data_IF_059313044157
#
_entry.id   IF_059313044157
#
_cell.length_a   1.000
_cell.length_b   1.000
_cell.length_c   1.000
_cell.angle_alpha   90.00
_cell.angle_beta   90.00
_cell.angle_gamma   90.00
#
_symmetry.space_group_name_H-M   'P 1'
#
loop_
_entity.id
_entity.type
_entity.pdbx_description
1 polymer ?
#
# COMPACT_ATOMS: atom_id res chain seq x y z
N UNK A 1 13.50 2.06 20.00
CA UNK A 1 13.58 2.92 19.33
C UNK A 1 12.42 2.81 18.40
N UNK A 2 11.55 3.08 18.09
CA UNK A 2 10.29 3.21 17.32
C UNK A 2 10.18 3.15 16.37
N UNK A 3 10.50 1.73 15.24
CA UNK A 3 10.84 1.67 13.85
C UNK A 3 9.22 0.97 13.44
N UNK A 4 8.78 2.93 13.28
CA UNK A 4 7.63 2.57 12.66
C UNK A 4 8.04 2.91 10.96
N UNK A 5 8.04 1.73 10.31
CA UNK A 5 9.12 1.49 9.07
C UNK A 5 8.04 2.06 8.17
N UNK A 6 6.60 1.85 8.27
CA UNK A 6 5.28 2.59 7.34
C UNK A 6 4.80 3.86 7.72
N UNK A 7 5.60 5.07 8.42
CA UNK A 7 5.10 6.21 9.10
C UNK A 7 3.29 6.41 9.23
N UNK A 8 2.69 5.33 10.32
CA UNK A 8 1.41 5.02 10.39
C UNK A 8 0.97 6.37 11.51
N UNK A 9 2.09 6.73 12.30
CA UNK A 9 1.54 7.98 12.92
C UNK A 9 0.96 9.27 12.00
N UNK A 10 0.75 9.64 10.98
CA UNK A 10 0.14 10.11 9.75
C UNK A 10 -1.34 9.88 9.87
N UNK A 11 -1.87 8.62 10.17
CA UNK A 11 -3.05 8.45 10.05
C UNK A 11 -3.72 8.70 11.82
N UNK A 12 -2.62 8.67 12.46
CA UNK A 12 -3.22 9.35 14.07
C UNK A 12 -3.84 10.13 14.14
N UNK A 13 -2.19 11.23 13.77
CA UNK A 13 -2.60 12.57 13.33
C UNK A 13 -3.89 13.49 12.97
N UNK A 14 -4.52 12.57 11.95
CA UNK A 14 -5.54 12.87 11.01
C UNK A 14 -6.84 12.69 12.10
N UNK A 15 -7.00 11.43 12.17
CA UNK A 15 -8.26 10.71 12.82
C UNK A 15 -7.82 11.63 14.53
N UNK A 16 -7.44 12.01 15.07
CA UNK A 16 -7.25 12.64 15.99
C UNK A 16 -8.47 13.67 16.30
N UNK A 17 -8.26 14.16 15.05
CA UNK A 17 -9.17 15.63 15.10
C UNK A 17 -10.38 15.32 14.33
N UNK A 18 -10.46 14.01 13.57
CA UNK A 18 -11.77 14.18 13.13
C UNK A 18 -12.68 12.52 12.98
N UNK A 19 -12.09 11.61 13.81
CA UNK A 19 -12.18 10.08 14.01
C UNK A 19 -13.56 10.54 14.72
N UNK A 20 -13.67 11.20 15.42
CA UNK A 20 -15.46 11.15 16.61
C UNK A 20 -16.33 11.58 15.81
N UNK A 21 -15.87 12.76 14.62
CA UNK A 21 -17.56 13.16 13.85
C UNK A 21 -17.26 12.22 12.56
N UNK A 22 -16.15 11.34 12.18
CA UNK A 22 -16.83 10.82 11.06
C UNK A 22 -17.54 9.30 11.89
N UNK A 23 -17.05 9.09 13.09
CA UNK A 23 -17.91 7.78 13.66
C UNK A 23 -19.43 8.07 13.69
N UNK A 24 -19.88 9.61 14.39
CA UNK A 24 -20.99 9.90 14.36
C UNK A 24 -21.46 9.85 13.64
N UNK A 25 -21.22 10.51 12.15
CA UNK A 25 -21.54 11.02 10.75
C UNK A 25 -22.08 9.39 10.22
N UNK A 26 -21.15 8.50 10.80
CA UNK A 26 -21.40 6.90 9.97
C UNK A 26 -22.93 6.22 10.85
N UNK A 27 -22.75 6.48 12.24
CA UNK A 27 -23.70 5.95 13.49
C UNK A 27 -25.21 6.75 12.48
N UNK A 28 -25.11 7.98 12.34
CA UNK A 28 -26.51 8.73 12.01
C UNK A 28 -26.35 8.18 10.19
N UNK A 29 -25.90 7.25 9.56
CA UNK A 29 -25.87 6.54 8.34
C UNK A 29 -26.05 7.91 7.42
N UNK A 30 -24.79 9.00 7.12
CA UNK A 30 -24.71 9.84 6.38
C UNK A 30 -23.63 10.59 6.66
N UNK A 31 -22.64 10.57 5.51
CA UNK A 31 -21.19 10.91 5.56
C UNK A 31 -21.63 12.36 5.37
N UNK A 32 -21.23 13.71 6.12
CA UNK A 32 -21.08 15.32 5.60
C UNK A 32 -19.43 15.39 5.36
N UNK A 33 -18.46 15.02 5.88
CA UNK A 33 -17.07 15.64 6.65
C UNK A 33 -16.06 14.82 5.94
N UNK A 34 -14.91 15.41 5.49
CA UNK A 34 -13.90 14.95 4.71
C UNK A 34 -12.84 14.08 5.46
N UNK A 35 -13.18 12.56 5.48
CA UNK A 35 -12.61 12.03 6.54
C UNK A 35 -12.38 10.97 5.84
N UNK A 36 -12.48 10.37 4.55
CA UNK A 36 -12.86 8.95 3.93
C UNK A 36 -11.29 8.03 3.78
N UNK A 37 -10.10 8.89 3.43
CA UNK A 37 -8.90 8.55 3.23
C UNK A 37 -7.81 7.86 4.28
N UNK A 38 -8.54 8.43 5.65
CA UNK A 38 -7.80 8.14 7.04
C UNK A 38 -8.39 7.17 7.80
N UNK A 39 -9.48 7.22 7.37
CA UNK A 39 -10.97 6.50 8.13
C UNK A 39 -11.10 4.97 7.24
N UNK A 40 -11.17 5.05 5.61
CA UNK A 40 -11.31 3.75 5.27
C UNK A 40 -9.86 3.81 4.14
N UNK A 41 -8.86 3.61 4.81
CA UNK A 41 -7.87 3.59 3.53
C UNK A 41 -7.84 2.90 2.55
N UNK A 42 -7.28 3.03 1.76
CA UNK A 42 -7.11 2.41 0.37
C UNK A 42 -4.99 2.15 -0.27
N UNK A 43 -5.52 1.60 -1.49
CA UNK A 43 -3.99 1.13 -1.92
C UNK A 43 -3.20 2.51 -2.48
N UNK A 44 -2.32 3.33 -2.36
CA UNK A 44 -1.85 4.42 -3.19
C UNK A 44 -1.76 4.27 -4.47
N UNK A 45 -2.07 4.74 -5.24
CA UNK A 45 -2.27 4.42 -7.15
C UNK A 45 -3.72 4.53 -7.43
N UNK A 46 -4.93 4.49 -6.59
CA UNK A 46 -5.97 4.20 -6.34
C UNK A 46 -6.46 5.75 -6.80
N UNK A 47 -6.50 6.98 -6.11
CA UNK A 47 -6.59 8.00 -5.96
C UNK A 47 -5.73 9.38 -6.49
N UNK A 48 -5.89 10.43 -7.23
CA UNK A 48 -5.00 11.23 -7.71
C UNK A 48 -5.21 12.52 -7.04
N UNK A 49 -5.94 12.67 -5.70
CA UNK A 49 -5.79 13.66 -4.81
C UNK A 49 -4.55 13.75 -4.00
N UNK A 50 -4.17 14.63 -3.51
CA UNK A 50 -2.91 14.84 -2.78
C UNK A 50 -3.35 14.38 -1.24
N UNK A 51 -4.15 14.05 -0.68
CA UNK A 51 -5.22 13.25 0.40
C UNK A 51 -4.84 11.69 -0.11
N UNK A 52 -5.17 11.34 -0.99
CA UNK A 52 -5.27 9.55 -1.89
C UNK A 52 -3.51 9.62 -1.98
N UNK A 53 -3.02 10.61 -2.02
CA UNK A 53 -1.02 10.00 -2.24
C UNK A 53 -0.91 9.51 -0.59
N UNK A 54 -1.29 10.93 0.27
CA UNK A 54 -0.75 10.82 1.64
C UNK A 54 -1.22 9.94 2.59
N UNK A 55 -2.15 9.82 2.77
CA UNK A 55 -3.19 8.31 3.10
C UNK A 55 -3.29 7.00 2.63
N UNK A 56 -2.78 6.91 1.57
CA UNK A 56 -2.76 5.62 0.69
C UNK A 56 -2.02 4.74 1.23
N UNK A 57 -2.05 3.29 1.14
CA UNK A 57 -1.11 2.33 1.80
C UNK A 57 -0.11 1.69 0.40
N UNK A 58 0.69 1.36 1.33
CA UNK A 58 1.67 1.15 -0.02
C UNK A 58 1.86 -0.35 -0.57
N UNK A 59 0.52 -1.30 0.31
CA UNK A 59 0.54 -2.65 0.23
C UNK A 59 0.11 -3.48 1.12
N UNK A 60 -0.03 -4.76 1.29
CA UNK A 60 -0.62 -5.77 2.30
C UNK A 60 0.41 -5.49 3.65
N UNK A 61 1.67 -5.42 3.61
CA UNK A 61 2.78 -5.66 4.91
C UNK A 61 1.58 -4.44 5.39
N UNK A 62 1.50 -3.18 4.92
CA UNK A 62 1.45 -1.91 5.50
C UNK A 62 -0.32 -1.90 6.22
N UNK A 63 -1.00 -3.01 5.17
CA UNK A 63 -2.50 -2.92 5.76
C UNK A 63 -2.49 -3.57 6.89
N UNK A 64 -1.44 -4.73 6.81
CA UNK A 64 -1.34 -5.32 8.19
C UNK A 64 -0.79 -5.09 9.29
N UNK A 65 0.21 -4.14 9.05
CA UNK A 65 0.55 -2.87 9.85
C UNK A 65 -0.42 -2.07 11.17
N UNK A 66 -1.03 -1.51 9.83
CA UNK A 66 -2.65 -0.67 10.03
C UNK A 66 -3.22 -1.60 10.63
N UNK A 67 -3.63 -2.91 10.77
CA UNK A 67 -4.93 -3.26 11.69
C UNK A 67 -4.38 -4.03 12.97
N UNK A 68 -3.29 -4.46 12.83
CA UNK A 68 -2.55 -4.67 13.77
C UNK A 68 -2.09 -3.54 14.84
N UNK A 69 -1.89 -2.67 14.69
CA UNK A 69 -2.27 -0.94 15.52
C UNK A 69 -3.42 -0.98 16.40
N UNK A 70 -3.15 -1.08 17.60
CA UNK A 70 -4.12 -0.99 18.27
C UNK A 70 -4.92 0.16 18.50
N UNK A 71 -4.87 1.12 18.19
CA UNK A 71 -6.00 2.41 17.78
C UNK A 71 -6.39 2.51 16.60
N UNK A 72 -5.71 2.37 15.72
CA UNK A 72 -5.62 2.41 14.00
C UNK A 72 -6.61 1.47 13.37
N UNK A 73 -6.60 0.08 14.60
CA UNK A 73 -7.13 -1.41 13.92
C UNK A 73 -8.73 -1.67 14.92
N UNK A 74 -8.49 -1.24 16.12
CA UNK A 74 -9.71 -0.77 16.69
C UNK A 74 -10.86 0.45 16.32
N UNK A 75 -10.20 1.33 15.52
CA UNK A 75 -11.14 2.45 14.94
C UNK A 75 -11.56 1.88 13.55
N UNK A 76 -10.91 1.17 12.25
CA UNK A 76 -11.24 0.76 11.41
C UNK A 76 -12.41 -0.18 11.74
N UNK A 77 -12.13 -1.06 12.51
CA UNK A 77 -13.40 -1.92 12.69
C UNK A 77 -14.54 -1.25 13.35
N UNK A 78 -14.53 -0.44 14.53
CA UNK A 78 -15.89 0.25 14.81
C UNK A 78 -16.52 1.33 14.02
N UNK A 79 -15.70 1.89 12.81
CA UNK A 79 -16.37 2.32 11.33
C UNK A 79 -17.12 1.33 10.58
N UNK A 80 -16.32 0.21 10.35
CA UNK A 80 -17.08 -0.81 9.50
C UNK A 80 -18.57 -1.45 10.43
N UNK A 81 -18.11 -1.69 11.90
CA UNK A 81 -19.59 -2.07 12.39
C UNK A 81 -20.65 -0.62 11.96
N UNK A 82 -20.28 0.36 12.15
CA UNK A 82 -21.17 1.71 12.41
C UNK A 82 -21.72 1.88 10.98
N UNK A 83 -21.01 1.53 9.84
CA UNK A 83 -21.34 1.22 8.03
C UNK A 83 -22.44 -0.11 8.53
N UNK A 84 -22.58 -0.98 8.92
CA UNK A 84 -23.23 -2.36 8.82
C UNK A 84 -24.10 -2.22 9.28
N UNK A 85 -24.39 -1.54 10.45
CA UNK A 85 -25.71 -1.01 11.21
C UNK A 85 -26.78 -0.48 9.23
N UNK A 86 -26.28 0.19 8.83
CA UNK A 86 -27.23 0.89 8.03
C UNK A 86 -26.80 0.09 6.16
N UNK A 87 -26.49 -0.93 6.36
CA UNK A 87 -26.56 -2.18 5.10
C UNK A 87 -27.92 -1.93 4.49
N UNK A 88 -28.81 -1.52 4.47
CA UNK A 88 -30.13 -1.23 3.99
C UNK A 88 -30.06 -0.32 3.12
N UNK A 89 -29.27 1.23 3.48
CA UNK A 89 -29.44 1.83 2.54
C UNK A 89 -28.42 2.05 1.70
N UNK A 90 -27.28 1.05 1.24
CA UNK A 90 -26.37 1.03 0.67
C UNK A 90 -25.41 1.75 1.09
N UNK A 91 -23.97 1.31 0.46
CA UNK A 91 -22.51 2.37 0.80
C UNK A 91 -22.87 3.68 -0.20
N UNK A 92 -23.34 3.72 -1.26
CA UNK A 92 -23.80 5.27 -1.80
C UNK A 92 -25.05 5.80 -1.06
N UNK A 93 -26.16 5.41 -0.25
CA UNK A 93 -26.79 5.97 0.53
C UNK A 93 -25.36 6.69 1.63
N UNK A 94 -25.00 6.23 1.99
CA UNK A 94 -24.33 6.74 3.59
C UNK A 94 -23.25 7.50 2.97
N UNK A 95 -22.08 7.29 2.41
CA UNK A 95 -21.06 7.55 1.67
C UNK A 95 -21.28 8.79 0.53
N UNK A 96 -21.74 8.53 -0.29
CA UNK A 96 -21.69 9.06 -1.78
C UNK A 96 -20.99 7.87 -2.51
N UNK A 97 -21.64 8.24 -3.95
CA UNK A 97 -20.78 6.79 -4.89
C UNK A 97 -19.23 6.73 -5.09
N UNK A 98 -18.83 8.36 -5.00
CA UNK A 98 -17.47 8.07 -5.07
C UNK A 98 -16.62 7.64 -3.98
N UNK A 99 -17.56 7.87 -2.67
CA UNK A 99 -16.49 7.45 -1.46
C UNK A 99 -16.86 5.75 -0.85
N UNK A 100 -18.45 5.24 -1.59
CA UNK A 100 -18.60 4.51 -1.50
C UNK A 100 -17.66 3.00 -2.22
N UNK A 101 -16.78 3.78 -3.42
CA UNK A 101 -15.78 2.98 -3.83
C UNK A 101 -14.55 2.99 -3.05
N UNK A 102 -14.65 3.80 -2.21
CA UNK A 102 -13.31 3.65 -1.83
C UNK A 102 -13.18 2.97 -0.29
N UNK A 103 -14.77 2.75 0.01
CA UNK A 103 -14.74 1.88 1.04
C UNK A 103 -14.75 0.39 0.35
N UNK A 104 -15.27 0.39 -0.68
CA UNK A 104 -14.82 -1.22 -1.11
C UNK A 104 -13.08 -1.78 -1.22
N UNK A 105 -12.65 -0.43 -1.96
CA UNK A 105 -11.40 -0.69 -2.07
C UNK A 105 -10.91 -0.96 -0.64
N UNK A 106 -10.69 -0.32 0.53
CA UNK A 106 -10.29 -0.54 1.52
C UNK A 106 -10.99 -2.40 1.63
N UNK A 107 -12.20 -1.88 1.90
CA UNK A 107 -12.52 -3.41 2.81
C UNK A 107 -11.79 -4.72 1.56
N UNK A 108 -11.61 -4.67 0.37
CA UNK A 108 -10.59 -5.28 -0.76
C UNK A 108 -9.52 -5.38 0.18
N UNK A 109 -9.12 -4.69 0.22
CA UNK A 109 -7.65 -4.44 1.13
C UNK A 109 -7.48 -5.26 1.77
N UNK A 110 -8.25 -4.65 3.04
CA UNK A 110 -8.11 -5.50 4.37
C UNK A 110 -8.35 -6.93 4.34
N UNK A 111 -9.68 -7.52 3.80
CA UNK A 111 -9.99 -8.83 3.26
C UNK A 111 -8.81 -9.67 2.82
N UNK A 112 -7.61 -8.98 1.70
CA UNK A 112 -6.47 -9.63 1.45
C UNK A 112 -5.57 -9.23 2.45
N UNK A 113 -5.40 -8.55 3.46
CA UNK A 113 -4.27 -8.68 4.38
C UNK A 113 -4.27 -9.56 5.19
N UNK A 114 -5.66 -9.55 6.00
CA UNK A 114 -5.76 -10.60 6.91
C UNK A 114 -6.95 -11.24 6.60
N UNK A 115 -6.98 -12.52 5.93
CA UNK A 115 -7.97 -12.79 5.98
C UNK A 115 -8.79 -14.15 6.71
N UNK A 116 -8.13 -14.12 8.05
CA UNK A 116 -8.47 -14.84 9.17
C UNK A 116 -9.02 -14.12 9.81
N UNK A 117 -9.71 -12.48 9.61
CA UNK A 117 -10.89 -11.42 10.17
C UNK A 117 -11.69 -11.15 9.05
N UNK A 118 -13.01 -11.96 9.26
CA UNK A 118 -14.29 -12.17 8.62
C UNK A 118 -14.84 -10.80 8.79
N UNK A 119 -14.48 -9.82 9.36
CA UNK A 119 -15.70 -8.33 9.71
C UNK A 119 -15.42 -7.60 8.14
N UNK A 120 -14.21 -7.99 7.51
CA UNK A 120 -13.82 -7.24 5.69
C UNK A 120 -14.71 -7.91 4.78
N UNK A 121 -14.84 -9.17 4.93
CA UNK A 121 -15.62 -10.30 3.73
C UNK A 121 -16.95 -9.63 4.36
N UNK A 122 -17.33 -10.05 5.18
CA UNK A 122 -19.05 -9.71 5.53
C UNK A 122 -19.50 -8.13 5.13
N UNK A 123 -18.86 -7.27 5.17
CA UNK A 123 -18.98 -6.19 4.45
C UNK A 123 -18.87 -5.82 3.19
N UNK A 124 -18.05 -6.33 2.40
CA UNK A 124 -18.02 -6.92 1.17
C UNK A 124 -19.62 -7.56 0.71
N UNK A 125 -19.86 -8.65 1.36
CA UNK A 125 -21.26 -9.33 1.17
C UNK A 125 -22.37 -8.54 1.40
N UNK A 126 -22.38 -7.55 2.30
CA UNK A 126 -23.55 -6.59 2.78
C UNK A 126 -23.43 -5.53 2.29
N UNK A 127 -22.25 -5.20 1.44
CA UNK A 127 -22.71 -3.98 0.61
C UNK A 127 -22.28 -3.52 -1.01
N UNK A 128 -22.00 -4.78 -1.51
CA UNK A 128 -21.68 -5.14 -2.89
C UNK A 128 -21.32 -6.62 -3.10
N UNK A 129 -22.50 -7.67 -2.39
CA UNK A 129 -22.60 -8.49 -3.00
C UNK A 129 -21.14 -9.39 -3.21
N UNK A 130 -20.53 -9.33 -2.42
CA UNK A 130 -19.29 -9.93 -2.11
C UNK A 130 -17.86 -9.00 -3.25
N UNK A 131 -18.20 -8.88 -4.33
CA UNK A 131 -17.68 -8.21 -4.94
C UNK A 131 -16.47 -7.42 -4.64
N UNK A 132 -15.32 -7.85 -4.86
CA UNK A 132 -14.09 -6.74 -5.00
C UNK A 132 -14.11 -5.80 -5.41
N UNK A 133 -12.92 -4.68 -5.55
CA UNK A 133 -12.60 -4.08 -6.00
C UNK A 133 -11.68 -4.35 -7.01
N UNK A 134 -11.77 -3.82 -8.50
CA UNK A 134 -10.91 -4.61 -9.31
C UNK A 134 -9.56 -4.17 -9.32
N UNK A 135 -10.17 -2.40 -9.00
CA UNK A 135 -7.94 -1.74 -9.73
C UNK A 135 -7.11 -2.42 -8.11
N UNK A 136 -8.15 -2.32 -7.27
CA UNK A 136 -6.95 -2.97 -5.99
C UNK A 136 -6.38 -4.26 -6.54
N UNK A 137 -7.42 -5.07 -6.65
CA UNK A 137 -6.89 -6.49 -7.31
C UNK A 137 -5.61 -6.68 -8.32
N UNK A 138 -5.81 -5.38 -9.42
CA UNK A 138 -4.81 -5.16 -10.16
C UNK A 138 -3.91 -4.58 -10.00
N UNK A 139 -3.53 -3.42 -8.98
CA UNK A 139 -2.04 -3.16 -8.32
C UNK A 139 -1.38 -4.13 -7.44
N UNK A 140 -2.56 -4.88 -6.68
CA UNK A 140 -1.45 -5.93 -5.92
C UNK A 140 -0.77 -7.24 -6.91
N UNK A 141 -1.78 -7.56 -7.96
CA UNK A 141 -0.56 -8.02 -8.56
C UNK A 141 0.29 -7.43 -9.41
N UNK A 142 0.26 -6.21 -9.63
CA UNK A 142 1.92 -5.09 -10.60
C UNK A 142 2.75 -5.45 -9.28
N UNK A 143 2.44 -5.02 -7.76
CA UNK A 143 3.63 -5.12 -7.00
C UNK A 143 3.93 -6.68 -6.41
N UNK A 144 3.14 -7.75 -6.69
CA UNK A 144 3.50 -9.08 -6.61
C UNK A 144 4.32 -9.10 -7.79
N UNK A 145 4.12 -9.28 -8.81
CA UNK A 145 4.49 -9.56 -10.33
C UNK A 145 6.10 -8.94 -10.10
N UNK A 146 6.37 -7.69 -9.88
CA UNK A 146 7.76 -6.76 -9.86
C UNK A 146 8.61 -7.50 -9.16
N UNK A 147 8.31 -8.56 -8.20
CA UNK A 147 9.44 -9.25 -7.73
C UNK A 147 9.81 -11.02 -8.37
N UNK A 148 8.86 -11.41 -9.05
CA UNK A 148 9.02 -13.01 -9.64
C UNK A 148 10.05 -12.81 -10.97
N UNK A 149 11.40 -12.15 -10.71
CA UNK A 149 12.02 -11.93 -11.82
C UNK A 149 13.77 -11.77 -11.64
N UNK A 150 14.31 -11.96 -9.78
CA UNK A 150 15.53 -12.23 -9.52
C UNK A 150 15.65 -13.02 -8.66
N UNK A 151 16.39 -14.23 -9.49
CA UNK A 151 16.67 -15.44 -8.58
C UNK A 151 17.69 -15.27 -7.42
N UNK A 152 17.19 -15.56 -6.34
CA UNK A 152 17.93 -15.09 -5.06
C UNK A 152 19.41 -15.52 -5.13
N UNK A 153 20.31 -15.08 -5.65
CA UNK A 153 21.52 -15.51 -5.61
C UNK A 153 22.13 -15.77 -4.19
N UNK A 154 22.00 -17.10 -3.53
CA UNK A 154 22.78 -17.55 -3.13
C UNK A 154 24.23 -16.98 -3.00
N UNK A 155 24.45 -16.54 -1.61
CA UNK A 155 25.94 -15.59 -1.62
C UNK A 155 26.57 -17.39 -1.21
N UNK A 156 27.52 -17.89 -1.92
CA UNK A 156 28.48 -18.33 -1.91
C UNK A 156 29.47 -17.83 -0.79
N UNK A 157 29.89 -19.10 -0.31
CA UNK A 157 30.41 -18.66 1.68
C UNK A 157 31.62 -18.43 0.87
N UNK A 158 32.19 -17.40 1.76
CA UNK A 158 33.92 -16.48 0.95
C UNK A 158 34.75 -17.65 1.62
N UNK A 159 35.75 -17.42 0.43
CA UNK A 159 37.22 -18.49 0.46
C UNK A 159 38.06 -17.78 1.42
N UNK A 160 37.96 -19.38 2.04
CA UNK A 160 39.07 -19.24 3.57
C UNK A 160 40.27 -18.86 3.39
N UNK A 161 40.70 -17.54 3.42
CA UNK A 161 42.22 -16.64 3.07
C UNK A 161 43.35 -17.45 4.37
N UNK A 162 43.49 -18.90 3.42
CA UNK A 162 45.03 -19.27 4.46
C UNK A 162 46.18 -18.58 3.55
N UNK A 163 46.82 -18.14 5.10
CA UNK A 163 47.96 -17.27 4.61
C UNK A 163 49.49 -18.17 4.20
N UNK A 164 49.52 -17.69 2.98
CA UNK A 164 51.26 -18.71 2.23
C UNK A 164 51.80 -17.72 1.30
N UNK A 165 53.26 -17.20 2.16
CA UNK A 165 54.16 -16.43 1.50
C UNK A 165 54.58 -16.87 -0.35
N UNK A 166 54.93 -15.76 -0.75
CA UNK A 166 56.41 -15.92 -1.65
C UNK A 166 55.59 -16.17 -2.88
N UNK A 167 56.37 -15.82 -4.03
CA UNK A 167 57.47 -15.09 -4.54
C UNK A 167 57.02 -14.28 -6.11
N UNK A 168 57.69 -12.85 -6.06
CA UNK A 168 58.10 -12.48 -7.35
C UNK A 168 58.62 -12.56 -8.20
N UNK A 169 57.59 -12.45 -10.04
CA UNK A 169 58.43 -12.66 -11.36
C UNK A 169 57.27 -11.31 -11.86
N UNK A 170 57.76 -9.73 -12.19
CA UNK A 170 58.68 -9.33 -13.30
C UNK A 170 57.84 -9.73 -15.00
N UNK A 171 57.45 -9.28 -15.95
CA UNK A 171 58.31 -7.75 -16.10
C UNK A 171 56.63 -7.96 -17.74
N UNK A 172 56.45 -6.97 -18.02
CA UNK A 172 55.81 -6.93 -19.90
C UNK A 172 54.60 -5.86 -19.55
N UNK A 173 55.19 -4.92 -20.58
CA UNK A 173 54.31 -3.47 -20.70
C UNK A 173 53.34 -2.99 -22.36
N UNK A 174 53.07 -2.25 -22.29
CA UNK A 174 51.31 -2.10 -22.66
C UNK A 174 51.40 -1.82 -24.29
N UNK A 175 49.82 -1.70 -24.61
CA UNK A 175 48.99 -1.37 -25.50
C UNK A 175 48.06 -0.28 -25.56
N UNK A 176 48.15 0.82 -26.53
CA UNK A 176 46.75 1.68 -26.10
C UNK A 176 46.29 1.96 -27.33
N UNK A 177 45.39 3.11 -26.95
CA UNK A 177 44.20 3.86 -27.88
C UNK A 177 43.50 2.73 -28.95
N UNK A 178 41.73 3.30 -28.87
CA UNK A 178 41.08 4.94 -28.98
C UNK A 178 39.90 4.36 -28.87
N UNK A 179 39.17 5.60 -27.75
CA UNK A 179 38.40 6.96 -28.26
C UNK A 179 37.74 7.05 -29.57
N UNK A 180 36.32 6.96 -29.32
CA UNK A 180 35.44 7.70 -29.93
C UNK A 180 34.13 7.38 -29.44
N UNK A 181 33.50 8.53 -28.54
CA UNK A 181 32.79 9.58 -29.27
C UNK A 181 32.09 9.46 -30.32
N UNK A 182 30.66 10.00 -30.49
CA UNK A 182 30.26 10.97 -29.76
C UNK A 182 28.23 11.13 -30.56
N UNK A 183 27.54 10.86 -29.93
CA UNK A 183 26.46 11.98 -29.83
C UNK A 183 25.15 11.18 -31.02
N UNK A 184 23.94 10.99 -29.94
CA UNK A 184 22.46 11.58 -30.29
C UNK A 184 22.45 13.24 -30.50
N UNK A 185 21.18 13.73 -30.73
CA UNK A 185 19.73 13.36 -30.85
C UNK A 185 19.18 14.24 -31.80
N UNK A 186 17.46 13.63 -31.33
CA UNK A 186 16.42 14.49 -31.71
C UNK A 186 16.27 15.05 -33.19
N UNK A 187 15.10 14.72 -33.52
CA UNK A 187 13.67 15.32 -33.83
C UNK A 187 13.04 15.39 -35.21
N UNK A 188 11.37 14.97 -35.37
CA UNK A 188 10.23 14.99 -35.96
C UNK A 188 10.22 16.56 -35.26
N UNK A 189 8.97 17.33 -36.18
CA UNK A 189 8.14 16.82 -36.99
C UNK A 189 7.75 17.94 -38.42
N UNK A 190 6.97 17.51 -39.37
CA UNK A 190 6.71 18.62 -40.31
C UNK A 190 5.49 18.13 -41.13
#
# INVERSE_FOLDING_TARGET
MDTDPFDLGRFLAAQDRAYATALEELRQGRKRSHWIWYVFPQLRGLGSSPAAGLYGLAGLDEARAYLAHPVLGARLREAIQAMLAHRALGADGVLGGLDALKFRSCLTLFALAVPDEPLFATALEAFFGGARDPLTLELLRREGGACAGRPAMVRAPAPDVGAGRTRRLRRGPPTRLARGRSRRPRSAPG
#
